data_IF_177227463682
#
_entry.id   IF_177227463682
#
_cell.length_a   1.000
_cell.length_b   1.000
_cell.length_c   1.000
_cell.angle_alpha   90.00
_cell.angle_beta   90.00
_cell.angle_gamma   90.00
#
_symmetry.space_group_name_H-M   'P 1'
#
loop_
_entity.id
_entity.type
_entity.pdbx_description
1 polymer ?
#
# COMPACT_ATOMS: atom_id res chain seq x y z
N UNK A 1 -8.88 4.03 7.53
CA UNK A 1 -7.67 2.99 7.86
C UNK A 1 -6.68 3.37 6.74
N UNK A 2 -6.77 2.84 5.46
CA UNK A 2 -5.71 3.09 4.92
C UNK A 2 -5.36 4.66 4.29
N UNK A 3 -6.20 5.74 3.95
CA UNK A 3 -5.76 6.69 3.49
C UNK A 3 -5.58 6.72 1.84
N UNK A 4 -6.82 6.02 1.33
CA UNK A 4 -6.92 5.92 0.15
C UNK A 4 -8.56 6.77 -0.33
N UNK A 5 -8.29 7.32 -1.48
CA UNK A 5 -9.11 7.68 -2.62
C UNK A 5 -10.25 6.79 -3.27
N UNK A 6 -11.66 7.39 -3.08
CA UNK A 6 -12.45 6.48 -3.32
C UNK A 6 -12.33 5.70 -5.39
N UNK A 7 -11.46 6.75 -6.27
CA UNK A 7 -10.53 6.17 -7.21
C UNK A 7 -9.97 5.08 -7.20
N UNK A 8 -8.88 5.32 -6.50
CA UNK A 8 -7.69 3.98 -5.86
C UNK A 8 -8.29 3.14 -5.26
N UNK A 9 -9.26 2.99 -4.74
CA UNK A 9 -10.09 1.80 -3.86
C UNK A 9 -10.90 1.18 -4.86
N UNK A 10 -11.78 1.56 -5.79
CA UNK A 10 -12.14 1.32 -7.08
C UNK A 10 -11.24 0.39 -7.74
N UNK A 11 -10.14 0.79 -8.14
CA UNK A 11 -9.48 0.42 -8.86
C UNK A 11 -8.97 -0.75 -8.35
N UNK A 12 -8.10 -0.67 -6.91
CA UNK A 12 -7.46 -1.65 -6.18
C UNK A 12 -8.36 -2.76 -6.41
N UNK A 13 -10.33 -2.83 -5.93
CA UNK A 13 -10.90 -3.69 -5.80
C UNK A 13 -10.88 -4.42 -7.39
N UNK A 14 -11.09 -3.76 -8.50
CA UNK A 14 -10.97 -3.89 -9.69
C UNK A 14 -10.42 -5.40 -9.61
N UNK A 15 -8.62 -4.49 -9.51
CA UNK A 15 -7.34 -5.62 -9.65
C UNK A 15 -7.62 -6.70 -8.25
N UNK A 16 -8.12 -6.88 -7.40
CA UNK A 16 -8.31 -8.25 -6.92
C UNK A 16 -9.51 -8.81 -7.25
N UNK A 17 -10.27 -8.34 -7.76
CA UNK A 17 -11.77 -9.27 -8.10
C UNK A 17 -11.04 -9.87 -9.96
N UNK A 18 -10.14 -9.62 -10.48
CA UNK A 18 -9.20 -10.25 -11.39
C UNK A 18 -8.76 -10.91 -11.28
N UNK A 19 -7.91 -11.58 -9.82
CA UNK A 19 -6.73 -12.65 -9.38
C UNK A 19 -8.05 -13.92 -9.05
N UNK A 20 -7.60 -14.95 -9.29
CA UNK A 20 -7.74 -16.34 -8.57
C UNK A 20 -8.10 -16.28 -6.93
N UNK A 21 -8.81 -16.91 -7.01
CA UNK A 21 -9.25 -16.94 -5.28
C UNK A 21 -10.22 -16.06 -4.73
N UNK A 22 -10.31 -15.68 -3.54
CA UNK A 22 -11.31 -15.20 -2.34
C UNK A 22 -11.10 -13.51 -2.69
N UNK A 23 -11.86 -12.79 -3.20
CA UNK A 23 -11.53 -11.02 -3.73
C UNK A 23 -11.30 -10.84 -2.25
N UNK A 24 -12.17 -10.77 -1.26
CA UNK A 24 -11.67 -10.08 0.01
C UNK A 24 -10.59 -10.61 0.04
N UNK A 25 -10.08 -11.12 0.47
CA UNK A 25 -8.58 -11.92 0.70
C UNK A 25 -7.31 -10.92 -0.22
N UNK A 26 -7.51 -11.17 -1.29
CA UNK A 26 -6.83 -10.92 -2.75
C UNK A 26 -6.86 -9.19 -2.53
N UNK A 27 -8.43 -8.66 -1.76
CA UNK A 27 -8.08 -6.68 -1.60
C UNK A 27 -7.05 -6.90 -0.21
N UNK A 28 -7.42 -7.43 0.53
CA UNK A 28 -6.68 -7.29 1.62
C UNK A 28 -5.38 -7.62 1.22
N UNK A 29 -4.67 -8.08 0.89
CA UNK A 29 -3.54 -8.59 0.16
C UNK A 29 -2.54 -7.31 -0.43
N UNK A 30 -3.73 -7.13 -1.62
CA UNK A 30 -3.09 -5.92 -2.69
C UNK A 30 -2.89 -4.83 -1.42
N UNK A 31 -3.73 -4.46 -0.26
CA UNK A 31 -3.97 -3.02 0.54
C UNK A 31 -2.68 -3.32 1.76
N UNK A 32 -2.47 -4.25 1.72
CA UNK A 32 -1.25 -4.49 2.66
C UNK A 32 0.35 -4.79 2.09
N UNK A 33 0.69 -5.53 0.37
CA UNK A 33 1.51 -5.02 -0.19
C UNK A 33 1.87 -3.39 -0.50
N UNK A 34 1.28 -2.71 -0.26
CA UNK A 34 1.54 -1.17 -0.76
C UNK A 34 2.68 -0.62 0.18
N UNK A 35 3.99 -0.17 -0.27
CA UNK A 35 5.17 0.29 0.34
C UNK A 35 4.92 1.31 1.37
N UNK A 36 3.68 2.16 1.66
CA UNK A 36 3.19 2.92 2.61
C UNK A 36 3.01 1.96 3.91
N UNK A 37 1.98 0.50 3.31
CA UNK A 37 1.44 -0.37 4.53
C UNK A 37 2.83 -0.78 5.10
N UNK A 38 3.76 -1.37 4.10
CA UNK A 38 4.92 -2.28 4.46
C UNK A 38 6.34 -1.43 5.37
N UNK A 39 6.15 0.32 4.90
CA UNK A 39 7.04 0.63 6.00
C UNK A 39 6.21 1.04 7.39
N UNK A 40 5.02 1.23 7.15
CA UNK A 40 4.23 0.85 8.41
C UNK A 40 4.50 0.26 9.58
N UNK A 41 4.34 -1.01 9.21
CA UNK A 41 4.21 -2.30 9.65
C UNK A 41 5.62 -2.44 9.62
N UNK A 42 6.85 -2.34 9.26
CA UNK A 42 8.24 -2.29 9.81
C UNK A 42 8.74 -1.33 10.89
N UNK A 43 7.81 -0.33 11.30
CA UNK A 43 7.90 0.03 12.72
C UNK A 43 9.23 1.28 12.37
N UNK A 44 9.24 1.45 10.81
CA UNK A 44 9.62 2.85 10.87
C UNK A 44 9.39 4.48 10.89
N UNK A 45 7.92 4.11 11.07
CA UNK A 45 7.17 5.36 11.42
C UNK A 45 6.08 5.09 12.67
N UNK A 46 5.73 5.84 13.33
CA UNK A 46 4.84 6.19 14.14
C UNK A 46 3.02 6.20 13.83
N UNK A 47 3.53 6.76 12.20
CA UNK A 47 1.75 6.44 11.43
C UNK A 47 1.71 6.25 10.19
N UNK A 48 0.13 5.85 9.41
CA UNK A 48 0.79 5.34 8.29
C UNK A 48 0.91 6.69 7.72
N UNK A 49 0.58 7.97 7.78
CA UNK A 49 0.97 9.07 7.00
C UNK A 49 1.95 9.62 7.04
N UNK A 50 2.89 9.55 8.21
CA UNK A 50 3.91 9.39 7.96
C UNK A 50 4.80 8.31 7.38
N UNK A 51 4.49 7.75 7.04
CA UNK A 51 4.88 6.73 6.19
C UNK A 51 4.52 6.99 4.84
N UNK A 52 3.07 7.53 4.23
CA UNK A 52 3.29 7.68 3.15
C UNK A 52 3.96 8.92 2.75
N UNK A 53 4.14 9.93 3.75
CA UNK A 53 5.65 11.50 3.49
C UNK A 53 6.29 11.03 3.17
N UNK A 54 7.11 9.82 4.02
CA UNK A 54 7.98 9.11 3.79
C UNK A 54 8.42 8.64 1.63
N UNK A 55 7.46 8.27 2.09
CA UNK A 55 7.45 7.39 0.38
C UNK A 55 7.02 8.22 -0.80
N UNK A 56 5.92 8.93 -0.44
CA UNK A 56 6.09 10.33 -1.32
C UNK A 56 7.40 11.23 -1.75
N UNK A 57 8.56 11.33 -0.78
CA UNK A 57 8.94 11.96 -0.78
C UNK A 57 10.77 11.52 -0.85
N UNK A 58 10.03 10.14 -1.69
CA UNK A 58 11.61 9.34 -1.73
C UNK A 58 12.54 8.74 -0.96
N UNK A 59 12.11 9.30 0.25
CA UNK A 59 13.18 8.77 1.45
C UNK A 59 13.49 7.21 1.22
N UNK A 60 13.17 6.20 0.84
CA UNK A 60 12.77 5.14 0.37
C UNK A 60 13.59 4.64 -0.52
N UNK A 61 14.55 3.99 -0.41
CA UNK A 61 14.95 2.92 -2.01
C UNK A 61 14.43 1.71 -1.61
N UNK A 62 13.96 0.94 -2.93
CA UNK A 62 13.58 -0.56 -3.18
C UNK A 62 14.62 -1.16 -4.17
N UNK A 63 14.97 -2.44 -3.49
CA UNK A 63 16.25 -2.68 -3.88
C UNK A 63 17.25 -1.62 -4.85
N UNK A 64 17.57 -0.79 -4.26
CA UNK A 64 18.64 0.30 -4.33
C UNK A 64 18.19 1.44 -5.45
N UNK A 65 17.01 1.54 -5.49
CA UNK A 65 15.97 1.98 -6.69
C UNK A 65 15.17 3.04 -5.72
N UNK A 66 15.29 4.53 -5.96
CA UNK A 66 14.30 5.44 -5.57
C UNK A 66 12.81 5.40 -6.27
N UNK A 67 11.79 4.93 -5.70
CA UNK A 67 10.49 4.67 -5.50
C UNK A 67 9.63 6.28 -5.66
#
# INVERSE_FOLDING_TARGET
YYGLMEKQFKNLFKKAEKKKGVTGENFLELLERRLDSIVYRFGITKSRAQSRQLVLHSHILVNGKKV
#
